data_IF_478486472972
#
_entry.id   IF_478486472972
#
_cell.length_a   1.000
_cell.length_b   1.000
_cell.length_c   1.000
_cell.angle_alpha   90.00
_cell.angle_beta   90.00
_cell.angle_gamma   90.00
#
_symmetry.space_group_name_H-M   'P 1'
#
loop_
_entity.id
_entity.type
_entity.pdbx_description
1 polymer ?
#
# COMPACT_ATOMS: atom_id res chain seq x y z
N UNK A 1 -9.52 -14.94 -9.09
CA UNK A 1 -9.36 -14.20 -10.92
C UNK A 1 -10.20 -15.00 -12.09
N UNK A 2 -11.16 -14.51 -12.26
CA UNK A 2 -12.32 -15.23 -13.07
C UNK A 2 -11.86 -15.10 -14.57
N UNK A 3 -11.32 -14.27 -15.11
CA UNK A 3 -10.85 -14.07 -16.53
C UNK A 3 -9.65 -15.09 -16.97
N UNK A 4 -9.23 -15.16 -15.45
CA UNK A 4 -7.57 -16.25 -16.12
C UNK A 4 -8.43 -17.53 -15.85
N UNK A 5 -9.35 -17.99 -14.86
CA UNK A 5 -9.87 -19.59 -15.25
C UNK A 5 -10.47 -19.48 -16.45
N UNK A 6 -11.50 -18.79 -16.79
CA UNK A 6 -12.08 -18.89 -18.33
C UNK A 6 -11.20 -19.16 -19.36
N UNK A 7 -10.04 -17.90 -19.33
CA UNK A 7 -8.96 -18.33 -20.27
C UNK A 7 -8.35 -19.52 -20.85
N UNK A 8 -8.11 -20.54 -19.45
CA UNK A 8 -7.08 -21.57 -18.96
C UNK A 8 -8.11 -22.95 -19.69
N UNK A 9 -9.64 -22.78 -19.29
CA UNK A 9 -10.45 -23.82 -19.96
C UNK A 9 -10.92 -23.50 -21.47
N UNK A 10 -10.75 -21.87 -22.18
CA UNK A 10 -10.96 -21.92 -23.41
C UNK A 10 -9.54 -22.32 -24.13
N UNK A 11 -9.56 -23.91 -24.67
CA UNK A 11 -8.68 -23.98 -25.52
C UNK A 11 -7.46 -22.96 -26.65
N UNK A 12 -7.64 -21.92 -26.73
CA UNK A 12 -7.46 -20.57 -27.32
C UNK A 12 -6.09 -20.56 -26.46
N UNK A 13 -4.75 -20.64 -27.82
CA UNK A 13 -3.72 -20.47 -27.55
C UNK A 13 -2.76 -22.01 -26.96
N UNK A 14 -3.70 -23.22 -26.89
CA UNK A 14 -2.95 -24.18 -25.92
C UNK A 14 -3.63 -24.12 -24.76
N UNK A 15 -4.29 -23.19 -23.99
CA UNK A 15 -4.98 -23.97 -22.79
C UNK A 15 -4.28 -22.69 -22.03
N UNK A 16 -4.21 -23.06 -20.69
CA UNK A 16 -3.24 -22.31 -19.45
C UNK A 16 -1.92 -21.18 -20.03
N UNK A 17 -1.02 -21.59 -21.38
CA UNK A 17 -0.27 -20.77 -21.55
C UNK A 17 -1.27 -19.40 -21.88
N UNK A 18 -2.12 -18.96 -22.46
CA UNK A 18 -2.55 -18.44 -23.26
C UNK A 18 -3.09 -17.18 -22.27
N UNK A 19 -3.13 -17.27 -20.63
CA UNK A 19 -3.09 -16.08 -19.68
C UNK A 19 -1.66 -15.22 -20.19
N UNK A 20 -0.53 -15.86 -20.34
CA UNK A 20 0.46 -15.18 -20.33
C UNK A 20 0.62 -14.72 -21.17
N UNK A 21 0.30 -14.62 -22.22
CA UNK A 21 0.01 -14.22 -23.51
C UNK A 21 0.37 -12.79 -23.33
N UNK A 22 -1.49 -13.39 -23.13
CA UNK A 22 -3.24 -11.70 -23.01
C UNK A 22 -2.19 -10.85 -21.89
N UNK A 23 -2.03 -11.35 -20.91
CA UNK A 23 -1.73 -10.62 -19.77
C UNK A 23 -0.13 -9.98 -20.35
N UNK A 24 0.56 -10.49 -21.38
CA UNK A 24 1.93 -10.09 -21.21
C UNK A 24 1.97 -9.04 -22.42
N UNK A 25 1.01 -9.26 -23.06
CA UNK A 25 0.71 -8.22 -23.82
C UNK A 25 -0.03 -6.90 -23.96
N UNK A 26 -1.06 -6.78 -23.30
CA UNK A 26 -1.12 -5.81 -22.41
C UNK A 26 -0.24 -5.46 -21.66
N UNK A 27 0.64 -5.65 -20.78
CA UNK A 27 1.52 -5.14 -20.20
C UNK A 27 2.86 -4.63 -20.94
N UNK A 28 3.24 -5.02 -22.23
CA UNK A 28 3.27 -4.34 -23.10
C UNK A 28 2.98 -2.71 -23.62
N UNK A 29 1.93 -3.09 -24.13
CA UNK A 29 0.67 -1.87 -24.45
C UNK A 29 1.15 -0.87 -23.38
N UNK A 30 0.73 -1.39 -22.00
CA UNK A 30 0.62 -0.45 -20.75
C UNK A 30 2.01 0.21 -20.66
N UNK A 31 3.21 -0.36 -20.83
CA UNK A 31 4.35 -0.02 -21.25
C UNK A 31 4.79 1.52 -21.91
N UNK A 32 4.38 0.51 -23.43
CA UNK A 32 4.71 1.77 -24.36
C UNK A 32 3.57 3.45 -23.92
N UNK A 33 2.32 2.73 -23.65
CA UNK A 33 1.60 4.05 -23.27
C UNK A 33 2.14 4.86 -22.31
N UNK A 34 2.34 4.13 -20.95
CA UNK A 34 3.16 4.67 -20.08
C UNK A 34 4.70 5.40 -19.96
N UNK A 35 5.12 5.24 -21.15
CA UNK A 35 6.53 5.48 -21.44
C UNK A 35 6.48 6.97 -22.26
N UNK A 36 5.18 6.98 -22.81
CA UNK A 36 4.68 8.14 -23.70
C UNK A 36 4.13 9.27 -23.01
N UNK A 37 3.38 9.15 -22.05
CA UNK A 37 2.50 9.33 -21.13
C UNK A 37 3.08 10.34 -20.31
N UNK A 38 4.18 9.93 -19.40
CA UNK A 38 4.67 9.97 -17.90
C UNK A 38 6.16 10.47 -18.32
N UNK A 39 6.30 12.18 -17.21
CA UNK A 39 7.16 12.72 -17.61
C UNK A 39 7.52 12.66 -16.04
N UNK A 40 8.88 12.97 -16.07
CA UNK A 40 9.55 13.12 -14.59
C UNK A 40 8.89 14.86 -13.83
N UNK A 41 8.94 15.54 -14.66
CA UNK A 41 8.98 16.72 -14.63
C UNK A 41 7.72 17.60 -15.09
N UNK A 42 6.59 18.53 -14.80
CA UNK A 42 5.55 19.10 -15.33
C UNK A 42 5.97 19.87 -16.44
N UNK A 43 7.53 20.60 -16.16
CA UNK A 43 7.67 21.75 -17.59
C UNK A 43 8.57 20.92 -18.23
N UNK A 44 8.35 19.65 -18.46
CA UNK A 44 8.82 18.83 -19.81
C UNK A 44 7.74 17.75 -20.73
N UNK A 45 6.81 18.01 -19.94
CA UNK A 45 5.68 17.44 -20.39
C UNK A 45 4.66 18.17 -21.84
N UNK A 46 5.02 17.38 -23.31
CA UNK A 46 4.42 17.92 -24.17
C UNK A 46 3.38 18.00 -24.29
N UNK A 47 2.33 17.49 -23.60
CA UNK A 47 1.04 17.71 -23.31
C UNK A 47 0.42 18.56 -22.26
N UNK A 48 0.97 19.21 -21.78
CA UNK A 48 0.49 20.23 -20.34
C UNK A 48 -0.31 21.33 -21.09
N UNK A 49 -1.07 22.08 -20.07
CA UNK A 49 -2.09 23.28 -20.48
C UNK A 49 -1.21 24.15 -20.21
N UNK A 50 -0.87 25.98 -20.86
CA UNK A 50 -0.12 26.67 -19.73
C UNK A 50 -0.53 27.34 -18.88
N UNK A 51 -2.36 26.70 -18.87
CA UNK A 51 -2.83 27.66 -17.43
C UNK A 51 -2.57 26.55 -16.43
N UNK A 52 -3.11 24.93 -16.83
CA UNK A 52 -2.40 23.96 -15.57
C UNK A 52 -0.99 24.34 -15.29
N UNK A 53 -0.60 24.83 -16.03
CA UNK A 53 1.06 24.51 -15.79
C UNK A 53 1.23 25.91 -14.53
N UNK A 54 0.48 26.93 -14.76
CA UNK A 54 0.54 28.04 -14.41
C UNK A 54 0.17 27.34 -12.36
N UNK A 55 -1.34 26.89 -13.10
CA UNK A 55 -2.30 26.14 -11.29
C UNK A 55 -0.89 25.79 -10.60
N UNK A 56 -0.20 24.41 -11.38
CA UNK A 56 0.81 23.93 -10.18
C UNK A 56 1.96 24.54 -9.52
N UNK A 57 2.68 25.70 -10.50
CA UNK A 57 3.54 26.23 -10.35
C UNK A 57 3.27 27.04 -9.26
N UNK A 58 2.18 27.66 -8.94
CA UNK A 58 1.52 28.64 -8.26
C UNK A 58 0.85 28.14 -6.50
N UNK A 59 1.00 26.63 -6.83
CA UNK A 59 0.35 26.04 -5.92
C UNK A 59 1.59 24.99 -5.21
N UNK A 60 2.89 25.24 -5.46
CA UNK A 60 4.03 24.21 -5.46
C UNK A 60 4.61 25.27 -4.27
N UNK A 61 4.68 24.90 -2.85
CA UNK A 61 5.24 25.50 -1.78
C UNK A 61 6.71 25.34 -1.91
N UNK A 62 7.38 24.59 -2.69
CA UNK A 62 8.77 24.24 -3.30
C UNK A 62 9.47 25.08 -3.92
N UNK A 63 10.43 26.00 -3.34
CA UNK A 63 11.91 26.59 -3.78
C UNK A 63 12.67 25.50 -4.18
N UNK A 64 12.73 25.10 -5.28
CA UNK A 64 13.54 24.08 -6.35
C UNK A 64 15.08 24.45 -5.39
N UNK A 65 15.89 26.14 -5.35
CA UNK A 65 16.88 26.30 -4.80
C UNK A 65 16.99 25.90 -3.70
N UNK A 66 16.15 25.51 -2.43
CA UNK A 66 17.03 24.99 -1.63
C UNK A 66 16.55 23.70 -1.39
N UNK A 67 18.40 22.52 -1.48
CA UNK A 67 18.20 21.31 -1.12
C UNK A 67 17.55 20.86 0.24
N UNK A 68 16.48 20.10 -0.12
CA UNK A 68 15.83 19.22 1.35
C UNK A 68 16.79 18.86 1.87
N UNK A 69 16.72 19.29 3.71
CA UNK A 69 17.35 18.49 4.34
C UNK A 69 17.69 16.98 4.87
N UNK A 70 18.69 16.57 4.94
CA UNK A 70 18.98 14.98 4.91
C UNK A 70 17.49 14.31 5.71
N UNK A 71 17.16 13.21 5.04
CA UNK A 71 16.78 12.66 5.64
C UNK A 71 16.52 12.27 7.16
N UNK A 72 15.97 12.28 8.32
CA UNK A 72 16.33 12.30 9.41
C UNK A 72 16.46 10.85 9.69
N UNK A 73 16.62 9.78 9.48
CA UNK A 73 16.37 8.48 9.57
C UNK A 73 16.48 7.58 11.11
N UNK A 74 17.28 8.24 11.86
CA UNK A 74 17.20 7.94 12.99
C UNK A 74 16.06 8.55 14.12
N UNK A 75 15.41 9.67 14.06
CA UNK A 75 14.53 9.93 14.28
C UNK A 75 13.33 9.20 13.98
N UNK A 76 12.70 9.18 12.59
CA UNK A 76 11.93 8.33 11.78
C UNK A 76 11.86 6.65 13.00
N UNK A 77 12.85 5.96 13.01
CA UNK A 77 12.60 4.43 13.79
C UNK A 77 12.78 5.01 15.02
N UNK A 78 12.82 5.86 15.78
CA UNK A 78 12.70 5.59 17.61
C UNK A 78 11.64 6.30 17.60
N UNK A 79 10.76 7.18 16.25
CA UNK A 79 9.08 7.41 17.12
C UNK A 79 8.58 6.30 16.79
N UNK A 80 7.52 6.89 18.37
CA UNK A 80 6.56 6.02 18.52
C UNK A 80 5.14 5.65 17.24
N UNK A 81 4.88 6.46 17.09
CA UNK A 81 4.12 6.57 15.31
C UNK A 81 4.71 5.58 14.26
N UNK A 82 5.96 5.89 14.18
CA UNK A 82 6.37 4.83 12.93
C UNK A 82 6.19 3.49 13.95
N UNK A 83 6.32 2.89 14.50
CA UNK A 83 6.43 1.69 15.46
C UNK A 83 4.73 0.94 14.90
N UNK A 84 4.00 2.29 15.34
CA UNK A 84 2.50 1.01 15.64
C UNK A 84 1.95 1.28 13.76
N UNK A 85 2.08 2.19 13.41
CA UNK A 85 2.19 1.96 11.80
C UNK A 85 2.58 0.60 10.87
N UNK A 86 4.09 0.87 11.81
CA UNK A 86 4.45 -0.46 10.72
C UNK A 86 3.69 -1.89 11.62
N UNK A 87 3.88 -1.78 13.09
CA UNK A 87 2.52 -3.05 13.22
C UNK A 87 1.21 -3.26 12.67
N UNK A 88 0.33 -2.02 12.20
CA UNK A 88 -0.80 -2.34 11.45
C UNK A 88 -0.54 -2.70 10.72
N UNK A 89 0.27 -1.98 9.09
CA UNK A 89 0.50 -2.46 7.97
C UNK A 89 0.55 -3.91 8.33
N UNK A 90 1.70 -4.71 8.71
CA UNK A 90 1.90 -5.63 8.82
C UNK A 90 1.07 -7.13 9.19
N UNK A 91 0.04 -6.12 9.97
CA UNK A 91 -1.35 -7.00 10.49
C UNK A 91 -2.03 -6.98 9.37
N UNK A 92 -2.14 -6.27 8.78
CA UNK A 92 -2.85 -6.34 7.54
C UNK A 92 -2.75 -6.74 6.06
N UNK A 93 -1.21 -6.45 6.09
CA UNK A 93 -0.38 -7.51 5.13
C UNK A 93 -0.74 -9.34 5.09
N UNK A 94 -0.70 -9.79 6.35
CA UNK A 94 -0.27 -10.66 6.71
C UNK A 94 -2.13 -11.53 6.40
N UNK A 95 -3.61 -10.63 7.29
CA UNK A 95 -4.74 -10.86 6.66
C UNK A 95 -5.12 -10.60 5.55
N UNK A 96 -4.56 -9.98 4.47
CA UNK A 96 -4.91 -9.90 3.23
C UNK A 96 -4.35 -11.12 2.32
N UNK A 97 -3.01 -11.52 2.41
CA UNK A 97 -2.04 -12.78 1.89
C UNK A 97 -3.16 -13.62 2.49
N UNK A 98 -3.29 -14.28 4.09
CA UNK A 98 -4.65 -15.20 4.37
C UNK A 98 -5.46 -15.20 3.30
N UNK A 99 -6.24 -14.26 3.66
CA UNK A 99 -7.69 -14.15 2.32
C UNK A 99 -7.42 -14.45 1.13
N UNK A 100 -6.57 -14.07 0.37
CA UNK A 100 -5.87 -14.29 -0.82
C UNK A 100 -5.52 -15.95 -0.92
N UNK A 101 -4.89 -16.14 -0.35
CA UNK A 101 -4.35 -18.00 -0.41
C UNK A 101 -4.76 -19.20 0.33
N UNK A 102 -5.52 -18.93 1.70
CA UNK A 102 -6.09 -19.74 2.00
C UNK A 102 -7.87 -19.79 1.89
N UNK A 103 -8.68 -18.64 1.79
CA UNK A 103 -9.99 -18.95 1.09
C UNK A 103 -10.34 -19.70 -0.57
N UNK A 104 -9.38 -19.33 -1.25
CA UNK A 104 -9.24 -20.34 -2.53
C UNK A 104 -9.04 -21.85 -2.69
N UNK A 105 -7.76 -22.01 -1.50
CA UNK A 105 -7.75 -23.40 -0.66
C UNK A 105 -8.26 -23.83 -0.60
N UNK A 106 -9.01 -23.52 0.87
CA UNK A 106 -10.48 -23.75 1.52
C UNK A 106 -11.71 -24.16 0.77
N UNK A 107 -12.23 -23.10 -0.01
CA UNK A 107 -13.10 -23.78 -1.21
C UNK A 107 -12.87 -24.39 -1.99
N UNK A 108 -11.88 -25.22 -2.39
CA UNK A 108 -10.98 -26.09 -3.04
C UNK A 108 -10.95 -27.42 -2.77
N UNK A 109 -10.44 -27.42 -1.24
CA UNK A 109 -10.65 -28.55 -0.33
C UNK A 109 -11.37 -28.80 0.38
N UNK A 110 -12.42 -27.85 1.00
CA UNK A 110 -13.11 -28.43 2.14
C UNK A 110 -14.82 -28.40 1.58
N UNK A 111 -14.99 -27.38 0.44
CA UNK A 111 -16.20 -27.10 0.16
C UNK A 111 -16.28 -27.54 -1.02
N UNK A 112 -15.01 -28.48 -1.94
CA UNK A 112 -14.98 -29.25 -3.09
C UNK A 112 -15.95 -27.92 -4.28
N UNK A 113 -15.63 -27.11 -4.32
CA UNK A 113 -16.11 -26.27 -5.37
C UNK A 113 -15.26 -26.17 -6.67
N UNK A 114 -15.66 -26.34 -7.59
CA UNK A 114 -15.32 -26.12 -8.78
C UNK A 114 -14.33 -25.11 -9.17
N UNK A 115 -13.49 -24.90 -10.41
CA UNK A 115 -11.94 -23.88 -9.62
C UNK A 115 -12.80 -22.77 -10.02
N UNK A 116 -13.69 -22.79 -11.06
CA UNK A 116 -14.63 -21.08 -11.88
C UNK A 116 -15.20 -20.53 -10.90
N UNK A 117 -16.35 -21.55 -10.13
CA UNK A 117 -16.61 -20.79 -9.19
C UNK A 117 -15.93 -20.12 -7.98
N UNK A 118 -14.97 -21.44 -7.34
CA UNK A 118 -14.03 -20.88 -6.63
C UNK A 118 -13.13 -19.09 -7.27
N UNK A 119 -12.75 -19.24 -7.94
CA UNK A 119 -12.13 -18.16 -9.01
C UNK A 119 -13.39 -16.67 -8.55
N UNK A 120 -14.47 -17.00 -8.91
CA UNK A 120 -15.31 -15.72 -8.75
C UNK A 120 -15.35 -15.30 -7.38
N UNK A 121 -16.06 -16.27 -6.14
CA UNK A 121 -16.24 -16.27 -4.73
C UNK A 121 -15.08 -15.35 -4.36
N UNK A 122 -13.63 -15.95 -4.51
CA UNK A 122 -12.65 -15.15 -3.91
C UNK A 122 -12.30 -14.01 -4.26
N UNK A 123 -13.15 -13.77 -5.42
CA UNK A 123 -12.84 -11.93 -6.18
C UNK A 123 -13.78 -11.18 -5.55
N UNK A 124 -14.87 -11.84 -4.90
CA UNK A 124 -16.24 -10.79 -3.90
C UNK A 124 -15.10 -9.71 -2.72
N UNK A 125 -14.24 -10.66 -1.77
CA UNK A 125 -13.35 -9.97 -0.97
C UNK A 125 -12.91 -8.69 -1.08
N UNK A 126 -12.54 -9.12 -2.60
CA UNK A 126 -11.44 -7.73 -3.35
C UNK A 126 -12.58 -6.78 -3.64
N UNK A 127 -13.41 -7.14 -4.79
CA UNK A 127 -14.46 -6.06 -4.90
C UNK A 127 -14.98 -5.27 -3.82
N UNK A 128 -15.75 -5.70 -2.81
CA UNK A 128 -15.88 -5.19 -1.51
C UNK A 128 -14.98 -4.45 -1.46
N UNK A 129 -13.69 -4.59 -0.77
CA UNK A 129 -12.66 -4.27 -0.51
C UNK A 129 -12.22 -2.52 -1.43
N UNK A 130 -12.22 -2.96 -2.70
CA UNK A 130 -12.35 -1.42 -3.65
C UNK A 130 -13.62 -0.79 -3.21
N UNK A 131 -14.61 -1.15 -3.51
CA UNK A 131 -15.87 -0.06 -3.19
C UNK A 131 -15.45 0.05 -1.71
N UNK A 132 -15.64 -0.06 -0.35
CA UNK A 132 -15.29 0.42 0.66
C UNK A 132 -14.16 1.39 0.39
N UNK A 133 -13.33 1.08 0.01
CA UNK A 133 -11.88 1.81 -0.22
C UNK A 133 -11.92 2.89 -0.66
N UNK A 134 -13.02 3.18 -2.12
CA UNK A 134 -13.45 4.62 -2.52
C UNK A 134 -14.30 5.48 -2.15
N UNK A 135 -15.08 4.61 -1.37
CA UNK A 135 -16.53 5.31 -0.31
C UNK A 135 -15.43 5.94 0.55
N UNK A 136 -14.34 5.59 1.50
CA UNK A 136 -13.63 6.11 2.45
C UNK A 136 -12.74 6.86 2.02
N UNK A 137 -12.17 7.01 0.94
CA UNK A 137 -11.35 8.06 0.06
C UNK A 137 -12.43 9.14 0.01
N UNK A 138 -13.57 8.50 -0.46
CA UNK A 138 -14.53 10.70 -0.76
C UNK A 138 -14.42 11.08 0.57
N UNK A 139 -15.13 10.10 1.94
CA UNK A 139 -15.20 10.70 3.14
C UNK A 139 -14.04 11.23 3.67
N UNK A 140 -12.93 10.78 3.69
CA UNK A 140 -11.31 11.43 3.91
C UNK A 140 -11.44 13.04 3.42
N UNK A 141 -11.79 12.77 2.16
CA UNK A 141 -11.30 14.47 1.48
C UNK A 141 -12.45 15.05 2.04
N UNK A 142 -13.90 14.70 2.16
CA UNK A 142 -14.88 15.62 2.68
C UNK A 142 -14.15 16.02 3.86
N UNK A 143 -14.11 14.92 4.78
CA UNK A 143 -13.66 15.39 6.55
C UNK A 143 -12.53 15.98 6.33
N UNK A 144 -11.73 16.33 5.40
CA UNK A 144 -10.21 17.01 5.52
C UNK A 144 -10.73 18.71 4.57
N UNK A 145 -11.47 18.57 4.28
CA UNK A 145 -12.21 20.30 3.51
C UNK A 145 -12.64 20.48 4.59
N UNK A 146 -13.35 19.98 5.27
CA UNK A 146 -14.11 20.32 6.84
C UNK A 146 -12.72 21.09 7.79
N UNK A 147 -11.82 20.57 7.81
CA UNK A 147 -10.99 20.89 9.13
C UNK A 147 -11.32 19.78 10.05
N UNK A 148 -11.88 19.38 10.12
CA UNK A 148 -12.35 18.10 11.12
C UNK A 148 -10.85 16.72 10.59
N UNK A 149 -9.52 17.12 11.92
CA UNK A 149 -8.58 16.93 12.06
C UNK A 149 -8.58 14.97 11.45
N UNK A 150 -7.77 15.64 10.04
CA UNK A 150 -6.90 13.99 9.86
C UNK A 150 -5.56 14.66 8.98
N UNK A 151 -4.14 15.62 9.34
CA UNK A 151 -3.74 15.85 8.50
C UNK A 151 -2.38 15.20 8.11
N UNK A 152 -2.98 14.45 6.59
CA UNK A 152 -1.52 14.31 5.67
C UNK A 152 -0.35 13.16 6.40
N UNK A 153 -0.94 12.54 6.86
CA UNK A 153 0.19 11.45 7.03
C UNK A 153 0.38 10.19 6.35
N UNK A 154 -1.01 10.11 5.60
CA UNK A 154 -1.15 9.13 4.78
C UNK A 154 -0.76 8.64 3.44
N UNK A 155 -0.13 9.71 2.85
CA UNK A 155 -0.07 10.00 1.17
C UNK A 155 1.96 9.61 1.18
N UNK A 156 2.90 10.10 2.23
CA UNK A 156 4.16 9.99 2.17
C UNK A 156 4.37 8.82 2.79
N UNK A 157 4.13 8.11 3.66
CA UNK A 157 4.27 6.44 4.24
C UNK A 157 3.49 5.48 3.02
N UNK A 158 2.76 5.32 2.74
CA UNK A 158 2.35 4.74 1.46
C UNK A 158 3.26 4.19 0.69
N UNK A 159 4.20 5.22 0.22
CA UNK A 159 5.16 4.80 -0.60
C UNK A 159 6.69 4.20 0.12
N UNK A 160 6.82 4.77 1.32
CA UNK A 160 8.15 4.27 1.87
C UNK A 160 7.86 2.75 2.36
N UNK A 161 7.07 2.62 2.47
CA UNK A 161 6.54 1.07 3.14
C UNK A 161 6.49 0.30 1.78
N UNK A 162 6.31 0.22 0.41
CA UNK A 162 6.39 -0.08 -0.96
C UNK A 162 7.71 -0.10 -1.00
N UNK A 163 8.48 0.52 -0.79
CA UNK A 163 9.91 0.12 -1.15
C UNK A 163 11.28 -0.64 0.18
N UNK A 164 10.30 -0.57 0.89
CA UNK A 164 10.72 -1.45 2.38
C UNK A 164 10.10 -2.90 1.95
N UNK A 165 9.05 -2.73 1.19
CA UNK A 165 8.59 -4.34 1.36
C UNK A 165 8.82 -5.04 0.63
N UNK A 166 9.80 -4.70 -0.19
CA UNK A 166 10.12 -5.67 -1.53
C UNK A 166 12.03 -6.62 -1.27
N UNK A 167 12.43 -6.66 -0.17
CA UNK A 167 13.47 -7.25 0.56
C UNK A 167 13.87 -7.85 1.52
N UNK A 168 13.58 -7.78 2.77
CA UNK A 168 13.71 -8.72 3.79
C UNK A 168 12.59 -9.10 5.28
N UNK A 169 11.69 -8.19 5.30
CA UNK A 169 11.00 -8.26 6.53
C UNK A 169 9.60 -9.28 6.42
N UNK A 170 9.00 -8.78 4.82
CA UNK A 170 7.73 -9.68 4.77
C UNK A 170 8.31 -11.28 4.44
N UNK A 171 9.27 -11.68 4.25
CA UNK A 171 9.83 -13.14 3.90
C UNK A 171 9.96 -13.43 5.82
N UNK A 172 9.87 -13.35 6.86
CA UNK A 172 9.60 -13.19 7.96
C UNK A 172 8.62 -14.04 8.04
N UNK A 173 7.60 -12.52 8.11
CA UNK A 173 5.89 -12.94 8.16
C UNK A 173 5.54 -13.94 7.76
N UNK A 174 5.68 -13.53 6.20
CA UNK A 174 5.07 -14.38 5.55
C UNK A 174 5.94 -16.30 6.16
N UNK A 175 7.20 -16.58 6.33
CA UNK A 175 7.46 -17.50 6.72
C UNK A 175 7.11 -17.51 8.25
N UNK A 176 6.24 -17.04 9.06
CA UNK A 176 5.47 -17.26 10.61
C UNK A 176 4.15 -17.72 9.58
N UNK A 177 3.82 -17.04 8.37
CA UNK A 177 2.43 -17.49 8.23
C UNK A 177 2.44 -18.94 7.84
N UNK A 178 3.67 -19.06 7.22
CA UNK A 178 3.35 -20.44 6.18
C UNK A 178 3.62 -21.34 7.19
N UNK A 179 4.54 -21.42 8.16
CA UNK A 179 4.85 -22.56 9.53
C UNK A 179 3.31 -22.43 10.20
N UNK A 180 2.42 -21.33 10.78
CA UNK A 180 1.59 -21.65 11.57
C UNK A 180 0.72 -22.11 10.46
N UNK A 181 -0.22 -22.19 9.44
CA UNK A 181 -0.73 -22.50 8.42
C UNK A 181 0.03 -23.94 7.84
N UNK A 182 0.92 -24.26 7.86
CA UNK A 182 2.17 -25.50 7.70
C UNK A 182 1.74 -25.97 9.08
N UNK A 183 1.58 -26.05 10.26
CA UNK A 183 1.20 -26.69 11.11
C UNK A 183 -0.07 -27.11 11.61
N UNK A 184 -0.81 -26.52 11.18
CA UNK A 184 -2.39 -26.24 11.36
C UNK A 184 -2.99 -26.86 10.38
N UNK A 185 -2.34 -27.70 9.27
CA UNK A 185 -3.44 -28.10 8.18
C UNK A 185 -2.63 -29.30 7.72
N UNK A 186 -1.46 -29.77 8.20
CA UNK A 186 -0.46 -31.05 8.07
C UNK A 186 -1.08 -32.13 7.99
N UNK A 187 -2.06 -32.44 9.01
CA UNK A 187 -2.42 -33.68 9.67
C UNK A 187 -3.95 -34.15 9.49
N UNK A 188 -4.74 -32.72 9.02
CA UNK A 188 -6.25 -33.26 8.93
C UNK A 188 -7.10 -32.04 8.35
N UNK A 189 -7.01 -31.55 6.84
CA UNK A 189 -8.15 -30.72 6.26
C UNK A 189 -9.43 -30.24 6.76
N UNK A 190 -9.85 -30.02 8.37
CA UNK A 190 -10.95 -30.27 8.34
C UNK A 190 -11.46 -28.43 8.86
N UNK A 191 -12.72 -28.30 8.72
CA UNK A 191 -13.50 -27.32 8.81
C UNK A 191 -13.49 -26.49 10.21
N UNK A 192 -12.71 -27.11 11.04
CA UNK A 192 -12.05 -26.51 12.91
C UNK A 192 -11.10 -25.97 12.48
N UNK A 193 -9.96 -26.31 11.86
CA UNK A 193 -8.76 -25.71 11.88
C UNK A 193 -8.93 -24.64 10.94
N UNK A 194 -9.20 -24.72 10.24
CA UNK A 194 -9.78 -22.97 8.95
C UNK A 194 -10.36 -21.88 9.76
N UNK A 195 -11.33 -22.22 10.51
CA UNK A 195 -11.80 -21.53 11.92
C UNK A 195 -11.12 -21.22 12.71
N UNK A 196 -9.94 -21.73 13.04
CA UNK A 196 -8.92 -21.29 14.17
C UNK A 196 -8.07 -20.13 13.35
N UNK A 197 -7.72 -20.28 12.02
CA UNK A 197 -6.84 -19.57 11.38
C UNK A 197 -7.64 -18.12 11.07
N UNK A 198 -8.75 -18.56 11.00
CA UNK A 198 -9.41 -16.54 10.66
C UNK A 198 -9.80 -16.31 11.64
N UNK A 199 -10.32 -16.89 12.91
CA UNK A 199 -9.70 -16.17 14.29
C UNK A 199 -8.74 -15.55 14.51
N UNK A 200 -7.91 -16.53 14.50
CA UNK A 200 -6.45 -15.86 15.03
C UNK A 200 -6.20 -14.76 14.11
N UNK A 201 -6.35 -14.65 12.43
CA UNK A 201 -6.45 -13.39 12.02
C UNK A 201 -7.40 -12.54 12.26
N UNK A 202 -8.16 -12.67 12.45
CA UNK A 202 -9.21 -11.76 13.05
C UNK A 202 -9.00 -11.05 14.66
N UNK A 203 -8.73 -11.69 15.63
CA UNK A 203 -8.00 -11.15 16.87
C UNK A 203 -7.01 -9.95 16.19
N UNK A 204 -5.97 -10.79 15.61
CA UNK A 204 -4.58 -9.88 15.55
C UNK A 204 -4.88 -8.59 14.81
N UNK A 205 -5.88 -8.97 13.54
CA UNK A 205 -6.13 -7.56 12.94
C UNK A 205 -7.42 -6.44 14.06
N UNK A 206 -8.06 -6.90 15.34
CA UNK A 206 -8.94 -6.01 15.96
C UNK A 206 -7.65 -5.58 17.28
N UNK A 207 -6.70 -6.05 17.52
CA UNK A 207 -5.36 -5.39 18.46
C UNK A 207 -4.81 -4.45 17.74
N UNK A 208 -4.42 -5.02 16.40
CA UNK A 208 -3.69 -4.08 15.45
C UNK A 208 -4.34 -2.17 15.31
N UNK A 209 -6.19 -2.96 15.20
CA UNK A 209 -6.67 -1.54 15.42
C UNK A 209 -7.00 -0.76 16.86
N UNK A 210 -7.05 -1.41 17.22
CA UNK A 210 -6.84 -1.01 18.53
C UNK A 210 -6.03 -0.06 18.63
N UNK A 211 -4.81 -1.18 18.74
CA UNK A 211 -3.31 -0.32 19.25
C UNK A 211 -3.32 1.00 18.22
N UNK A 212 -3.42 1.16 16.93
CA UNK A 212 -3.66 2.43 16.02
C UNK A 212 -4.84 3.58 16.63
N UNK A 213 -6.19 3.16 17.42
CA UNK A 213 -6.71 4.03 17.51
C UNK A 213 -5.68 4.79 19.29
N UNK A 214 -5.41 4.05 19.91
CA UNK A 214 -5.07 4.44 21.06
C UNK A 214 -3.74 5.25 21.11
N UNK A 215 -2.87 4.73 20.24
CA UNK A 215 -1.12 5.17 20.10
C UNK A 215 -1.21 6.15 18.84
N UNK A 216 -2.41 6.26 17.71
CA UNK A 216 -1.48 7.19 16.35
C UNK A 216 -2.01 8.37 17.18
N UNK A 217 -1.09 9.30 17.51
CA UNK A 217 -1.59 10.74 17.34
C UNK A 217 -0.95 11.35 15.69
N UNK A 218 -2.11 12.54 15.67
CA UNK A 218 -1.75 12.94 14.65
C UNK A 218 -0.93 14.16 14.25
N UNK A 219 -0.17 14.54 15.30
CA UNK A 219 1.00 15.94 15.36
C UNK A 219 1.47 15.69 14.40
N UNK A 220 2.14 16.77 13.83
CA UNK A 220 2.46 17.30 12.88
C UNK A 220 3.82 16.96 13.49
N UNK A 221 4.96 16.26 13.24
CA UNK A 221 6.49 16.08 13.37
C UNK A 221 6.95 17.51 12.73
N UNK A 222 7.83 17.91 13.57
CA UNK A 222 8.39 19.09 13.25
C UNK A 222 9.60 19.29 12.64
N UNK A 223 10.02 17.93 11.37
CA UNK A 223 11.13 17.43 11.00
C UNK A 223 10.51 18.04 9.06
N UNK A 224 8.98 18.02 9.24
CA UNK A 224 7.73 17.67 8.15
C UNK A 224 7.67 19.31 7.52
N UNK A 225 8.07 20.25 7.82
CA UNK A 225 8.10 21.39 7.64
C UNK A 225 9.30 21.81 7.21
N UNK A 226 9.55 22.30 5.80
CA UNK A 226 10.31 22.91 4.56
C UNK A 226 11.45 24.63 5.86
N UNK A 227 12.00 24.29 6.26
CA UNK A 227 12.50 25.11 6.80
C UNK A 227 12.31 26.29 7.09
N UNK A 228 11.43 27.30 7.57
CA UNK A 228 10.82 28.70 6.41
C UNK A 228 11.74 29.48 6.47
N UNK A 229 12.39 30.43 5.63
CA UNK A 229 13.09 31.32 5.17
C UNK A 229 13.25 32.07 6.07
N UNK A 230 12.33 32.52 6.87
CA UNK A 230 12.89 33.19 8.46
C UNK A 230 13.23 32.82 9.26
N UNK A 231 13.21 31.55 9.54
CA UNK A 231 14.18 30.64 10.72
C UNK A 231 15.91 30.59 10.18
N UNK A 232 16.10 30.50 8.83
CA UNK A 232 17.31 30.25 8.38
C UNK A 232 17.96 32.06 8.99
N UNK A 233 17.42 33.19 8.78
CA UNK A 233 17.65 34.20 8.92
C UNK A 233 18.12 34.49 10.21
N UNK A 234 17.59 33.89 11.58
CA UNK A 234 17.50 33.92 12.77
C UNK A 234 19.17 32.83 12.95
N UNK A 235 19.23 32.10 12.18
CA UNK A 235 20.22 30.90 12.97
C UNK A 235 21.91 32.16 12.91
N UNK A 236 22.48 31.85 13.89
CA UNK A 236 23.65 32.49 14.38
C UNK A 236 24.62 32.16 13.26
N UNK A 237 25.73 32.33 12.77
CA UNK A 237 26.55 32.53 11.31
C UNK A 237 27.14 30.84 11.03
N UNK A 238 27.28 30.32 12.32
CA UNK A 238 27.96 28.74 12.14
C UNK A 238 27.25 27.99 11.73
N UNK A 239 26.36 28.04 12.15
CA UNK A 239 25.08 27.33 12.11
C UNK A 239 24.46 27.26 10.47
N UNK A 240 24.06 28.54 9.92
CA UNK A 240 23.99 28.64 8.33
C UNK A 240 25.07 27.68 7.55
N UNK A 241 26.30 27.90 7.82
CA UNK A 241 27.64 27.00 7.01
C UNK A 241 27.71 25.91 7.36
N UNK A 242 27.37 25.25 8.72
CA UNK A 242 27.25 23.80 8.59
C UNK A 242 25.59 23.41 7.88
N UNK A 243 24.43 23.94 7.18
CA UNK A 243 23.58 23.16 6.23
C UNK A 243 23.56 23.54 4.87
N UNK A 244 24.84 24.43 4.68
CA UNK A 244 24.76 25.06 2.98
C UNK A 244 25.84 23.96 2.29
N UNK A 245 26.56 23.12 3.10
CA UNK A 245 27.19 22.09 2.26
C UNK A 245 26.42 20.86 1.84
#
# INVERSE_FOLDING_TARGET
MPLTAFLCDSGLFGGWPSAFYIIGLFGCLWFIMWSTLVTDSPLTHPLISKEELRYITSNQKVNHTVKAPPVPWKKIMLSVPFWIVVLCKTCQDWSFYTMMTDLPTFFGTVLHFPIQENGFFSSLPHVIQTIVGIIVSFVADFLIRRGIFFSHFCKEILQFCVRIWRCSWLSGCLSGRMRLVGALTEEQNTLHQWRIVFIITSVLLVIASFAFIFFSSSEKQDWSDPISSEVILDLPEETKKRKTI
#
